data_IF_336393287464
#
_entry.id   IF_336393287464
#
_cell.length_a   1.000
_cell.length_b   1.000
_cell.length_c   1.000
_cell.angle_alpha   90.00
_cell.angle_beta   90.00
_cell.angle_gamma   90.00
#
_symmetry.space_group_name_H-M   'P 1'
#
loop_
_entity.id
_entity.type
_entity.pdbx_description
1 polymer ?
#
# COMPACT_ATOMS: atom_id res chain seq x y z
N UNK A 1 8.22 25.71 -1.43
CA UNK A 1 9.07 24.72 -2.49
C UNK A 1 8.61 23.50 -2.23
N UNK A 2 8.34 22.78 -3.21
CA UNK A 2 7.81 21.46 -3.08
C UNK A 2 9.20 20.82 -3.58
N UNK A 3 9.91 20.07 -2.87
CA UNK A 3 11.25 19.35 -3.17
C UNK A 3 11.06 17.93 -3.50
N UNK A 4 10.18 17.38 -3.37
CA UNK A 4 9.68 16.36 -3.74
C UNK A 4 8.90 16.00 -5.20
N UNK A 5 9.46 16.17 -6.22
CA UNK A 5 8.53 15.47 -7.39
C UNK A 5 7.35 15.08 -6.89
N UNK A 6 5.81 14.84 -7.58
CA UNK A 6 4.70 14.10 -7.78
C UNK A 6 4.92 13.42 -9.37
N UNK A 7 5.44 13.76 -10.05
CA UNK A 7 5.54 12.76 -11.60
C UNK A 7 6.27 11.87 -11.17
N UNK A 8 7.03 11.80 -10.39
CA UNK A 8 7.86 10.47 -9.93
C UNK A 8 6.76 9.70 -8.78
N UNK A 9 7.19 8.08 -9.94
CA UNK A 9 6.11 7.30 -9.51
C UNK A 9 7.23 6.63 -8.03
N UNK A 10 6.08 6.46 -6.92
CA UNK A 10 6.63 5.85 -5.58
C UNK A 10 6.29 4.90 -5.31
N UNK A 11 6.85 3.86 -4.35
CA UNK A 11 6.64 2.67 -3.48
C UNK A 11 5.94 3.57 -2.31
N UNK A 12 4.81 3.39 -1.90
CA UNK A 12 3.65 3.54 -0.70
C UNK A 12 3.72 2.86 0.50
N UNK A 13 4.22 2.81 1.64
CA UNK A 13 4.45 1.91 2.78
C UNK A 13 3.67 2.74 4.16
N UNK A 14 2.50 2.44 4.47
CA UNK A 14 2.17 2.62 6.25
C UNK A 14 3.24 2.56 7.02
N UNK A 15 3.46 3.99 7.73
CA UNK A 15 3.84 3.85 8.96
C UNK A 15 3.89 2.72 10.22
N UNK A 16 2.50 2.18 10.16
CA UNK A 16 2.37 0.97 11.08
C UNK A 16 2.50 0.00 10.46
N UNK A 17 2.78 -0.24 9.55
CA UNK A 17 3.60 -1.73 8.76
C UNK A 17 5.09 -1.38 8.88
N UNK A 18 6.00 -0.74 9.48
CA UNK A 18 7.32 -0.81 9.51
C UNK A 18 7.69 -0.71 10.93
N UNK A 19 8.83 -1.32 11.10
CA UNK A 19 9.59 -1.74 12.57
C UNK A 19 10.67 -0.51 13.14
N UNK A 20 10.73 0.57 11.87
CA UNK A 20 11.42 1.49 12.45
C UNK A 20 10.72 2.63 11.76
N UNK A 21 10.54 3.76 12.40
CA UNK A 21 9.80 5.13 12.37
C UNK A 21 10.81 6.15 11.89
N UNK A 22 10.16 7.09 10.94
CA UNK A 22 11.62 8.14 10.09
C UNK A 22 12.80 7.54 9.48
N UNK A 23 12.96 6.68 9.28
CA UNK A 23 13.60 5.97 8.47
C UNK A 23 13.16 5.76 7.17
N UNK A 24 13.88 5.28 5.86
CA UNK A 24 13.13 4.97 4.44
C UNK A 24 13.47 3.17 4.80
N UNK A 25 12.27 2.46 4.41
CA UNK A 25 12.43 0.46 4.84
C UNK A 25 13.37 0.06 3.47
N UNK A 26 13.68 1.05 2.22
CA UNK A 26 14.02 0.40 1.48
C UNK A 26 15.72 0.52 1.61
N UNK A 27 16.32 1.62 1.95
CA UNK A 27 17.26 2.07 2.06
C UNK A 27 17.93 2.89 3.37
N UNK A 28 17.20 2.81 4.31
CA UNK A 28 17.72 3.04 5.87
C UNK A 28 17.75 4.81 5.97
N UNK A 29 17.99 5.23 5.28
CA UNK A 29 17.95 6.83 5.46
C UNK A 29 16.74 7.85 5.96
N UNK A 30 17.37 9.09 6.45
CA UNK A 30 15.88 9.63 6.90
C UNK A 30 15.39 10.14 5.59
N UNK A 31 14.15 9.98 6.48
CA UNK A 31 12.94 10.47 5.40
C UNK A 31 12.79 12.22 6.03
N UNK A 32 12.17 12.52 4.67
CA UNK A 32 11.95 13.96 4.88
C UNK A 32 10.79 14.32 4.56
N UNK A 33 9.65 15.24 5.50
CA UNK A 33 8.42 15.53 5.68
C UNK A 33 7.92 16.48 4.51
N UNK A 34 7.21 16.22 3.95
CA UNK A 34 6.63 16.82 2.62
C UNK A 34 5.00 16.88 2.43
N UNK A 35 4.25 18.38 2.50
CA UNK A 35 2.46 18.56 2.34
C UNK A 35 2.73 18.02 0.69
N UNK A 36 1.78 16.78 0.09
CA UNK A 36 1.33 16.97 -1.20
C UNK A 36 -0.19 16.79 -1.47
N UNK A 37 -0.60 16.58 -2.69
CA UNK A 37 -2.08 15.92 -2.83
C UNK A 37 -2.22 14.57 -3.17
N UNK A 38 -3.04 14.27 -2.56
CA UNK A 38 -2.92 12.78 -2.59
C UNK A 38 -4.74 12.38 -3.19
N UNK A 39 -4.44 10.69 -3.97
CA UNK A 39 -5.74 10.28 -4.71
C UNK A 39 -6.14 9.45 -3.17
N UNK A 40 -7.32 9.30 -3.06
CA UNK A 40 -8.14 8.29 -1.87
C UNK A 40 -9.12 7.61 -2.43
N UNK A 41 -9.46 6.34 -2.01
CA UNK A 41 -10.88 6.22 -2.34
C UNK A 41 -11.07 5.41 -0.68
N UNK A 42 -12.42 5.66 -0.42
CA UNK A 42 -12.80 5.10 0.53
C UNK A 42 -14.38 4.97 0.55
N UNK A 43 -14.84 4.01 1.65
CA UNK A 43 -15.93 2.82 1.44
C UNK A 43 -16.43 3.13 3.33
N UNK A 44 -17.42 3.63 3.12
CA UNK A 44 -18.66 3.84 4.54
C UNK A 44 -19.47 2.36 4.36
N UNK A 45 -19.26 1.55 5.54
CA UNK A 45 -20.68 0.67 5.43
C UNK A 45 -20.51 -0.15 5.06
N UNK A 46 -21.69 -1.68 4.55
CA UNK A 46 -21.23 -2.83 3.92
C UNK A 46 -22.09 -3.27 2.42
N UNK A 47 -21.57 -1.76 1.79
CA UNK A 47 -21.99 -1.62 0.26
C UNK A 47 -20.72 -2.16 -0.48
N UNK A 48 -20.76 -1.50 -1.58
CA UNK A 48 -19.71 -1.57 -2.69
C UNK A 48 -19.70 -0.13 -3.12
N UNK A 49 -20.03 0.85 -2.33
CA UNK A 49 -19.89 2.00 -3.23
C UNK A 49 -18.78 2.75 -2.21
N UNK A 50 -17.97 2.84 -3.49
CA UNK A 50 -16.40 3.65 -3.14
C UNK A 50 -17.05 5.34 -3.67
N UNK A 51 -16.10 6.03 -2.60
CA UNK A 51 -15.94 7.38 -2.47
C UNK A 51 -14.98 7.94 -2.92
N UNK A 52 -14.47 8.46 -4.09
CA UNK A 52 -13.10 8.44 -4.87
C UNK A 52 -12.45 10.06 -4.43
N UNK A 53 -11.67 10.89 -3.47
CA UNK A 53 -11.64 12.15 -3.38
C UNK A 53 -10.09 12.53 -3.49
N UNK A 54 -9.86 13.58 -3.85
CA UNK A 54 -8.89 14.65 -3.79
C UNK A 54 -8.44 15.42 -2.13
N UNK A 55 -7.23 15.23 -1.68
CA UNK A 55 -6.76 15.45 -0.41
C UNK A 55 -5.35 15.92 -0.40
N UNK A 56 -5.14 16.82 -0.19
CA UNK A 56 -3.92 17.35 1.11
C UNK A 56 -3.49 16.77 1.99
N UNK A 57 -2.55 16.14 1.98
CA UNK A 57 -1.59 15.06 3.20
C UNK A 57 -0.09 15.04 3.33
N UNK A 58 0.09 15.80 4.59
CA UNK A 58 1.87 15.14 5.08
C UNK A 58 2.48 13.71 4.56
N UNK A 59 3.41 12.99 3.88
CA UNK A 59 4.27 12.38 3.77
C UNK A 59 5.53 12.59 4.02
N UNK A 60 6.11 10.97 4.55
CA UNK A 60 7.62 11.44 4.75
C UNK A 60 8.24 10.42 3.50
N UNK A 61 8.70 11.17 2.77
CA UNK A 61 9.61 11.10 1.40
C UNK A 61 11.34 10.54 1.74
N UNK A 62 11.04 9.73 0.79
CA UNK A 62 13.05 9.05 0.90
C UNK A 62 13.93 10.36 0.01
N UNK A 63 14.68 11.26 -0.02
CA UNK A 63 15.50 11.79 -0.77
C UNK A 63 16.75 10.97 -1.84
N UNK A 64 16.46 9.58 -1.65
CA UNK A 64 17.39 8.82 -2.10
C UNK A 64 16.60 7.53 -3.53
N UNK A 65 15.46 7.28 -2.53
CA UNK A 65 14.65 6.20 -3.22
C UNK A 65 13.16 6.63 -3.73
N UNK A 66 12.68 5.97 -4.76
CA UNK A 66 11.12 6.50 -5.17
C UNK A 66 10.18 5.30 -3.77
N UNK A 67 10.30 6.02 -2.69
CA UNK A 67 10.17 5.16 -1.62
C UNK A 67 8.76 7.22 -0.88
N UNK A 68 7.70 6.58 -0.29
CA UNK A 68 6.81 7.18 0.36
C UNK A 68 6.09 6.61 1.71
N UNK A 69 6.15 6.94 2.57
CA UNK A 69 5.89 6.62 4.00
C UNK A 69 5.03 7.47 4.66
N UNK A 70 3.12 6.93 4.68
CA UNK A 70 2.09 7.87 5.53
C UNK A 70 1.43 6.73 6.22
N UNK A 71 0.94 8.10 7.20
CA UNK A 71 0.18 7.85 8.24
C UNK A 71 -1.04 7.22 8.24
N UNK A 72 -1.75 5.90 8.42
CA UNK A 72 -2.74 5.61 8.48
C UNK A 72 -3.67 6.24 9.60
N UNK A 73 -3.42 6.64 10.77
CA UNK A 73 -4.26 7.48 11.77
C UNK A 73 -4.69 9.06 10.98
N UNK A 74 -3.57 9.78 10.43
CA UNK A 74 -3.50 11.13 9.92
C UNK A 74 -4.73 11.12 8.65
N UNK A 75 -4.24 10.30 7.89
CA UNK A 75 -5.45 9.63 6.44
C UNK A 75 -6.70 9.30 7.04
N UNK A 76 -7.19 8.35 7.77
CA UNK A 76 -8.35 8.20 8.26
C UNK A 76 -8.76 9.23 8.91
N UNK A 77 -8.48 10.32 9.76
CA UNK A 77 -8.66 10.78 10.14
C UNK A 77 -9.45 12.45 9.56
N UNK A 78 -8.27 12.34 8.39
CA UNK A 78 -9.06 13.44 7.59
C UNK A 78 -10.17 13.52 6.22
N UNK A 79 -10.02 11.81 5.94
CA UNK A 79 -10.81 10.82 5.32
C UNK A 79 -12.58 11.18 6.28
N UNK A 80 -11.96 10.59 7.68
CA UNK A 80 -13.12 10.83 8.53
C UNK A 80 -14.22 11.97 8.55
N UNK A 81 -13.37 12.65 8.70
CA UNK A 81 -14.39 14.84 8.71
C UNK A 81 -14.96 14.36 7.37
N UNK A 82 -14.53 14.09 5.71
CA UNK A 82 -15.20 14.42 4.94
C UNK A 82 -16.54 13.57 4.75
N UNK A 83 -16.73 11.92 5.45
CA UNK A 83 -17.93 11.32 5.70
C UNK A 83 -18.72 11.40 6.80
N UNK A 84 -18.29 12.54 7.98
CA UNK A 84 -18.92 12.64 9.08
C UNK A 84 -19.12 12.01 10.00
N UNK A 85 -20.13 12.35 10.92
CA UNK A 85 -20.22 11.29 12.03
C UNK A 85 -21.10 9.92 12.04
N UNK A 86 -20.24 9.30 11.56
CA UNK A 86 -20.35 7.71 11.14
C UNK A 86 -20.69 7.04 12.29
N UNK A 87 -21.78 7.20 12.90
CA UNK A 87 -21.97 6.77 14.04
C UNK A 87 -21.97 4.85 14.26
N UNK A 88 -21.38 4.03 13.48
CA UNK A 88 -21.36 2.75 13.37
C UNK A 88 -20.24 1.85 11.92
N UNK A 89 -19.67 3.18 11.05
CA UNK A 89 -19.31 2.03 10.30
C UNK A 89 -17.85 1.90 10.09
N UNK A 90 -17.37 0.96 9.87
CA UNK A 90 -15.70 0.57 9.67
C UNK A 90 -15.75 1.28 8.00
N UNK A 91 -15.31 2.99 8.49
CA UNK A 91 -14.56 3.47 7.19
C UNK A 91 -12.99 2.77 6.71
N UNK A 92 -13.31 2.53 5.28
CA UNK A 92 -12.31 1.77 4.96
C UNK A 92 -11.45 2.86 3.96
N UNK A 93 -10.49 2.48 3.46
CA UNK A 93 -9.65 3.57 2.53
C UNK A 93 -8.48 2.77 1.87
N UNK A 94 -8.23 3.47 1.00
CA UNK A 94 -7.01 3.55 0.23
C UNK A 94 -6.56 4.45 -0.39
N UNK A 95 -5.04 5.36 -0.31
CA UNK A 95 -4.53 6.14 -0.54
C UNK A 95 -3.84 5.08 -2.32
N UNK A 96 -4.34 5.81 -3.09
CA UNK A 96 -3.68 5.65 -4.42
C UNK A 96 -2.46 5.69 -4.99
N UNK A 97 -2.01 7.05 -5.21
CA UNK A 97 -1.44 7.68 -5.67
C UNK A 97 -1.35 9.36 -5.18
N UNK A 98 0.05 10.06 -5.85
CA UNK A 98 0.01 11.23 -5.96
C UNK A 98 -0.55 11.84 -7.24
N UNK A 99 -1.43 12.98 -6.41
CA UNK A 99 -1.55 13.92 -8.24
C UNK A 99 -0.77 15.26 -8.34
N UNK A 100 -0.26 15.05 -9.21
CA UNK A 100 0.76 16.11 -9.99
C UNK A 100 -0.25 17.00 -10.73
N UNK A 101 -0.46 18.13 -9.73
CA UNK A 101 -1.23 19.56 -10.64
C UNK A 101 -0.39 20.08 -11.42
N UNK A 102 0.76 19.84 -11.41
CA UNK A 102 2.05 20.58 -13.05
C UNK A 102 1.56 19.89 -13.75
N UNK A 103 1.24 19.00 -13.64
CA UNK A 103 0.66 18.22 -14.64
C UNK A 103 -0.40 18.92 -15.75
N UNK A 104 -1.14 19.74 -14.89
CA UNK A 104 -2.20 20.56 -15.73
C UNK A 104 -1.84 21.61 -16.68
N UNK A 105 -2.69 21.77 -18.07
CA UNK A 105 -2.17 22.79 -18.90
C UNK A 105 -3.00 24.06 -18.32
N UNK A 106 -1.89 25.05 -18.61
CA UNK A 106 -2.46 26.33 -18.29
C UNK A 106 -3.79 26.66 -18.65
N UNK A 107 -4.05 25.78 -20.10
CA UNK A 107 -5.81 26.46 -20.16
C UNK A 107 -6.52 26.09 -20.18
N UNK A 108 -6.68 24.44 -19.58
CA UNK A 108 -7.16 23.71 -18.35
C UNK A 108 -7.59 24.47 -17.06
N UNK A 109 -6.64 25.08 -16.59
CA UNK A 109 -6.54 25.50 -15.10
C UNK A 109 -7.92 25.99 -14.77
N UNK A 110 -8.91 26.54 -15.82
CA UNK A 110 -10.02 27.09 -15.43
C UNK A 110 -11.42 25.65 -15.44
N UNK A 111 -11.15 24.82 -15.69
CA UNK A 111 -11.41 23.14 -16.29
C UNK A 111 -11.80 22.35 -14.94
N UNK A 112 -12.66 22.15 -14.08
CA UNK A 112 -12.78 21.33 -13.01
C UNK A 112 -12.16 19.94 -13.18
N UNK A 113 -11.10 19.62 -12.37
CA UNK A 113 -10.24 18.36 -12.51
C UNK A 113 -10.98 17.42 -11.86
N UNK A 114 -11.27 15.84 -12.74
CA UNK A 114 -11.86 15.13 -12.68
C UNK A 114 -12.91 14.88 -13.86
N UNK A 115 -13.07 15.72 -14.78
CA UNK A 115 -14.16 15.48 -15.89
C UNK A 115 -12.58 14.44 -17.13
N UNK A 116 -14.24 15.02 -17.81
CA UNK A 116 -13.09 13.85 -19.34
C UNK A 116 -12.24 14.98 -19.94
N UNK A 117 -12.60 16.55 -19.89
CA UNK A 117 -11.94 17.51 -20.79
C UNK A 117 -10.50 17.76 -19.47
N UNK A 118 -10.85 17.25 -18.40
CA UNK A 118 -9.46 17.85 -17.61
C UNK A 118 -9.36 16.46 -16.48
N UNK A 119 -8.70 15.12 -16.88
CA UNK A 119 -9.09 14.19 -16.09
C UNK A 119 -7.62 14.21 -14.74
N UNK A 120 -8.31 13.91 -13.99
CA UNK A 120 -7.19 13.97 -12.73
C UNK A 120 -5.44 13.58 -12.89
N UNK A 121 -4.29 14.06 -12.79
CA UNK A 121 -3.17 14.12 -12.90
C UNK A 121 -2.06 13.02 -12.54
N UNK A 122 -2.96 11.70 -12.05
CA UNK A 122 -3.05 10.91 -10.94
C UNK A 122 -1.81 9.72 -11.34
N UNK A 123 -0.56 10.03 -10.43
CA UNK A 123 0.40 9.13 -10.17
C UNK A 123 0.21 8.45 -9.35
N UNK A 124 0.01 6.82 -9.51
CA UNK A 124 -0.32 5.74 -9.08
C UNK A 124 0.79 5.08 -8.24
N UNK A 125 0.75 4.94 -7.49
CA UNK A 125 1.81 3.97 -6.18
C UNK A 125 2.43 2.62 -7.00
N UNK A 126 3.43 2.47 -7.24
CA UNK A 126 4.48 1.19 -7.17
C UNK A 126 3.74 -0.04 -6.33
N UNK A 127 3.71 -0.63 -6.90
CA UNK A 127 3.20 -2.21 -6.66
C UNK A 127 4.39 -2.46 -5.43
N UNK A 128 4.11 -3.03 -4.64
CA UNK A 128 4.88 -3.78 -3.40
C UNK A 128 5.42 -4.80 -4.20
N UNK A 129 6.74 -5.09 -4.44
CA UNK A 129 7.44 -6.14 -5.21
C UNK A 129 7.70 -6.83 -3.85
N UNK A 130 6.79 -8.08 -3.41
CA UNK A 130 6.99 -8.81 -2.42
C UNK A 130 8.80 -8.82 -2.61
N UNK A 131 9.46 -8.51 -0.74
CA UNK A 131 10.91 -8.52 -0.51
C UNK A 131 11.30 -10.31 -1.58
N UNK A 132 12.42 -10.28 -2.28
CA UNK A 132 12.90 -11.22 -2.66
C UNK A 132 13.74 -11.61 -1.97
N UNK A 133 12.96 -12.68 -1.36
CA UNK A 133 13.46 -13.98 -0.27
C UNK A 133 15.03 -14.07 -1.16
N UNK A 134 16.08 -13.32 -0.71
CA UNK A 134 17.48 -14.15 -1.30
C UNK A 134 17.55 -15.50 -0.58
N UNK A 135 17.39 -16.15 -1.35
CA UNK A 135 17.34 -17.94 -1.24
C UNK A 135 18.95 -17.46 -0.67
N UNK A 136 18.95 -17.84 0.61
CA UNK A 136 20.64 -18.30 1.09
C UNK A 136 21.01 -19.30 0.30
N UNK A 137 22.02 -18.98 -0.85
CA UNK A 137 22.64 -19.73 -1.24
C UNK A 137 23.95 -20.03 -0.12
N UNK A 138 23.59 -21.02 0.87
CA UNK A 138 24.37 -21.95 1.53
C UNK A 138 23.58 -23.85 1.35
N UNK A 139 24.64 -24.84 0.50
CA UNK A 139 24.42 -25.94 1.27
C UNK A 139 23.34 -26.97 0.84
N UNK A 140 23.41 -27.25 -0.75
CA UNK A 140 22.40 -28.60 -1.09
C UNK A 140 22.61 -29.47 -0.20
N UNK A 141 21.47 -30.61 0.05
CA UNK A 141 21.52 -31.69 -0.03
C UNK A 141 20.13 -31.89 -0.91
N UNK A 142 20.45 -33.06 -2.13
CA UNK A 142 19.46 -33.58 -3.54
C UNK A 142 18.56 -34.57 -2.56
N UNK A 143 16.76 -34.00 -2.07
CA UNK A 143 16.76 -34.92 -1.75
C UNK A 143 16.04 -35.73 -3.12
N UNK A 144 16.50 -37.44 -2.90
CA UNK A 144 16.44 -38.47 -3.70
C UNK A 144 15.29 -38.71 -4.05
N UNK A 145 14.52 -39.12 -4.91
CA UNK A 145 13.36 -39.58 -5.18
C UNK A 145 13.54 -41.34 -4.77
N UNK A 146 12.60 -42.17 -4.85
CA UNK A 146 12.56 -43.60 -4.29
C UNK A 146 12.55 -43.89 -3.32
N UNK A 147 11.87 -44.74 -2.56
CA UNK A 147 11.21 -46.25 -3.03
C UNK A 147 9.80 -46.22 -2.17
N UNK A 148 8.88 -47.30 -3.17
CA UNK A 148 7.82 -47.84 -2.66
C UNK A 148 8.16 -48.84 -1.70
N UNK A 149 7.36 -48.77 -0.50
CA UNK A 149 7.33 -49.94 0.67
C UNK A 149 5.61 -50.25 0.80
N UNK A 150 5.48 -52.02 0.00
CA UNK A 150 4.59 -52.54 0.11
C UNK A 150 3.91 -53.37 1.66
N UNK A 151 3.13 -53.57 1.88
CA UNK A 151 2.84 -54.74 3.30
C UNK A 151 3.45 -54.47 4.27
N UNK A 152 2.45 -55.07 5.64
CA UNK A 152 1.61 -56.12 6.33
C UNK A 152 0.62 -55.87 6.66
N UNK A 153 -0.50 -56.35 6.32
CA UNK A 153 -1.02 -56.95 7.60
C UNK A 153 -0.78 -57.29 8.96
N UNK A 154 -1.53 -57.39 10.28
CA UNK A 154 -1.85 -58.20 11.22
C UNK A 154 -2.90 -58.76 12.09
N UNK A 155 -3.51 -59.35 11.89
CA UNK A 155 -5.26 -59.91 12.36
C UNK A 155 -4.27 -60.11 13.85
N UNK A 156 -5.38 -60.36 15.14
CA UNK A 156 -5.40 -60.68 16.09
C UNK A 156 -6.42 -60.54 17.20
N UNK A 157 -7.62 -60.65 16.84
CA UNK A 157 -8.32 -61.31 17.96
C UNK A 157 -7.90 -61.64 19.60
N UNK A 158 -8.60 -61.20 20.24
CA UNK A 158 -9.04 -61.94 21.65
C UNK A 158 -10.29 -61.02 22.21
N UNK A 159 -11.91 -61.22 22.40
CA UNK A 159 -12.44 -62.74 23.04
C UNK A 159 -12.64 -62.24 24.14
N UNK A 160 -13.43 -62.62 24.84
CA UNK A 160 -14.49 -62.73 26.21
C UNK A 160 -14.68 -61.41 26.88
N UNK A 161 -15.75 -60.84 27.46
CA UNK A 161 -16.86 -61.73 27.98
C UNK A 161 -18.05 -61.00 28.21
#
# INVERSE_FOLDING_TARGET
MKRFDAATPRRMWWNSDLSIHGACPSCGKPLEREQQTFFASARSGPGRDCTDFVMSGEGEFCPSCPVVVLDPDEFGQRIGIGFGPTRNSSLQFAVIGIVDLDAIPDEKAHIQIGTDENPIPLVQFLSKKPPRVHASEKGGRPWSTGVRGKKKHNKHKHRRK
#
